data_IF_814942374909
#
_entry.id   IF_814942374909
#
_cell.length_a   1.000
_cell.length_b   1.000
_cell.length_c   1.000
_cell.angle_alpha   90.00
_cell.angle_beta   90.00
_cell.angle_gamma   90.00
#
_symmetry.space_group_name_H-M   'P 1'
#
loop_
_entity.id
_entity.type
_entity.pdbx_description
1 polymer ?
#
# COMPACT_ATOMS: atom_id res chain seq x y z
N UNK A 1 41.30 -23.57 -29.77
CA UNK A 1 40.03 -22.52 -29.60
C UNK A 1 38.65 -22.71 -29.28
N UNK A 2 38.67 -22.82 -28.27
CA UNK A 2 36.77 -23.37 -27.86
C UNK A 2 36.37 -22.28 -27.52
N UNK A 3 35.54 -21.80 -27.63
CA UNK A 3 34.51 -20.31 -27.01
C UNK A 3 33.68 -21.46 -25.81
N UNK A 4 33.80 -20.59 -25.11
CA UNK A 4 33.02 -20.72 -23.75
C UNK A 4 32.00 -19.72 -24.03
N UNK A 5 30.77 -19.84 -24.25
CA UNK A 5 29.30 -19.17 -24.45
C UNK A 5 28.96 -19.10 -22.97
N UNK A 6 29.30 -18.08 -21.95
CA UNK A 6 29.13 -18.02 -20.92
C UNK A 6 27.56 -16.96 -20.75
N UNK A 7 26.46 -18.23 -20.62
CA UNK A 7 25.02 -17.70 -20.76
C UNK A 7 24.85 -16.75 -19.24
N UNK A 8 24.83 -15.27 -20.24
CA UNK A 8 23.84 -14.45 -18.19
C UNK A 8 22.83 -14.76 -18.43
N UNK A 9 22.20 -15.44 -17.70
CA UNK A 9 20.97 -15.50 -16.98
C UNK A 9 20.23 -14.93 -16.38
N UNK A 10 19.79 -13.24 -17.14
CA UNK A 10 19.01 -12.22 -16.65
C UNK A 10 18.11 -12.55 -15.78
N UNK A 11 18.19 -12.96 -14.56
CA UNK A 11 17.33 -12.96 -13.75
C UNK A 11 16.33 -11.60 -13.51
N UNK A 12 15.03 -11.68 -14.58
CA UNK A 12 14.18 -11.09 -14.47
C UNK A 12 13.74 -10.48 -13.01
N UNK A 13 14.11 -9.10 -12.53
CA UNK A 13 13.33 -8.73 -11.44
C UNK A 13 12.14 -8.54 -11.24
N UNK A 14 11.10 -9.60 -11.35
CA UNK A 14 10.17 -9.09 -11.03
C UNK A 14 9.69 -7.98 -9.98
N UNK A 15 9.69 -7.00 -10.44
CA UNK A 15 9.53 -5.58 -9.26
C UNK A 15 8.33 -6.25 -8.30
N UNK A 16 8.21 -5.78 -7.25
CA UNK A 16 7.51 -6.08 -6.51
C UNK A 16 6.13 -5.16 -6.03
N UNK A 17 4.71 -6.13 -6.38
CA UNK A 17 3.64 -5.62 -6.48
C UNK A 17 3.54 -4.48 -5.67
N UNK A 18 4.01 -4.53 -4.46
CA UNK A 18 4.55 -3.30 -3.58
C UNK A 18 5.02 -3.02 -2.84
N UNK A 19 5.92 -1.20 -3.57
CA UNK A 19 6.90 -1.15 -2.71
C UNK A 19 6.80 -0.41 -1.35
N UNK A 20 7.86 -0.55 -0.27
CA UNK A 20 7.86 0.46 0.65
C UNK A 20 8.99 0.16 1.61
N UNK A 21 9.01 1.59 1.47
CA UNK A 21 9.99 3.01 2.19
C UNK A 21 9.58 2.90 3.62
N UNK A 22 10.40 2.46 4.39
CA UNK A 22 10.34 2.99 6.02
C UNK A 22 11.29 3.98 6.35
N UNK A 23 11.53 5.29 7.16
CA UNK A 23 12.16 5.86 7.92
C UNK A 23 11.95 6.22 8.92
N UNK A 24 12.48 5.97 9.92
CA UNK A 24 12.22 5.64 11.33
C UNK A 24 12.41 7.71 11.75
N UNK A 25 11.86 8.43 12.71
CA UNK A 25 11.70 9.28 13.60
C UNK A 25 11.63 9.41 15.11
N UNK A 26 11.45 10.04 15.81
CA UNK A 26 11.63 9.84 17.26
C UNK A 26 9.99 9.60 17.69
N UNK A 27 10.15 8.28 17.85
CA UNK A 27 8.58 7.76 18.46
C UNK A 27 7.55 7.80 17.28
N UNK A 28 8.32 7.97 15.95
CA UNK A 28 7.06 8.00 15.04
C UNK A 28 7.96 6.91 13.84
N UNK A 29 7.14 6.35 12.83
CA UNK A 29 7.73 5.64 11.87
C UNK A 29 6.50 6.04 10.20
N UNK A 30 7.71 6.70 9.68
CA UNK A 30 6.92 7.45 8.08
C UNK A 30 7.05 5.83 7.33
N UNK A 31 5.83 5.95 6.52
CA UNK A 31 5.83 4.42 5.61
C UNK A 31 5.13 5.31 4.24
N UNK A 32 6.44 5.09 3.53
CA UNK A 32 5.76 5.70 2.08
C UNK A 32 6.10 4.29 1.42
N UNK A 33 4.38 3.96 0.83
CA UNK A 33 4.09 2.91 0.13
C UNK A 33 3.54 3.45 -1.23
N UNK A 34 4.13 2.39 -2.46
CA UNK A 34 3.94 2.71 -3.63
C UNK A 34 3.64 1.28 -4.12
N UNK A 35 2.32 1.05 -4.96
CA UNK A 35 1.88 0.03 -5.55
C UNK A 35 2.21 0.13 -7.46
N UNK A 36 3.30 -1.08 -7.31
CA UNK A 36 4.00 -0.91 -8.65
C UNK A 36 3.47 -2.15 -9.99
N UNK A 37 2.24 -2.30 -9.44
CA UNK A 37 1.66 -3.61 -10.45
C UNK A 37 0.86 -2.94 -10.90
N UNK A 38 0.38 -2.94 -12.18
CA UNK A 38 -1.19 -2.45 -13.02
C UNK A 38 -2.25 -2.69 -11.89
N UNK A 39 -3.07 -1.79 -11.73
CA UNK A 39 -4.79 -1.96 -11.41
C UNK A 39 -5.57 -2.63 -12.55
N UNK A 40 -6.57 -3.37 -12.06
CA UNK A 40 -7.56 -4.06 -12.82
C UNK A 40 -8.20 -3.58 -13.84
N UNK A 41 -8.23 -3.17 -15.08
CA UNK A 41 -9.06 -2.44 -16.29
C UNK A 41 -10.69 -1.76 -15.40
N UNK A 42 -11.60 -2.81 -14.74
CA UNK A 42 -12.84 -2.77 -14.41
C UNK A 42 -12.71 -1.47 -13.35
N UNK A 43 -11.30 -1.71 -12.85
CA UNK A 43 -11.19 0.05 -11.89
C UNK A 43 -10.76 0.89 -12.19
N UNK A 44 -9.83 1.51 -13.52
CA UNK A 44 -9.57 2.04 -14.25
C UNK A 44 -11.12 2.51 -14.72
N UNK A 45 -12.12 1.67 -15.30
CA UNK A 45 -13.28 2.10 -16.05
C UNK A 45 -13.98 2.47 -15.13
N UNK A 46 -13.99 2.09 -13.97
CA UNK A 46 -15.22 2.14 -12.49
C UNK A 46 -15.16 3.82 -12.63
N UNK A 47 -13.35 4.12 -11.94
CA UNK A 47 -13.40 5.33 -11.67
C UNK A 47 -13.75 6.75 -12.93
N UNK A 48 -13.34 5.91 -14.24
CA UNK A 48 -13.37 7.54 -15.50
C UNK A 48 -15.68 7.31 -15.79
N UNK A 49 -15.78 5.95 -15.15
CA UNK A 49 -17.57 6.42 -15.25
C UNK A 49 -17.93 7.04 -13.48
N UNK A 50 -17.18 7.13 -12.97
CA UNK A 50 -17.32 8.22 -11.97
C UNK A 50 -18.05 7.53 -10.83
N UNK A 51 -18.18 6.06 -10.88
CA UNK A 51 -17.73 5.19 -9.82
C UNK A 51 -16.68 5.67 -8.41
N UNK A 52 -16.92 5.76 -7.36
CA UNK A 52 -16.10 5.78 -6.11
C UNK A 52 -15.16 4.49 -6.33
N UNK A 53 -13.83 4.53 -6.46
CA UNK A 53 -12.61 3.42 -5.99
C UNK A 53 -11.91 3.81 -5.12
N UNK A 54 -11.15 2.70 -4.45
CA UNK A 54 -10.58 2.92 -3.28
C UNK A 54 -9.42 1.79 -3.19
N UNK A 55 -8.46 2.33 -2.33
CA UNK A 55 -7.30 0.89 -1.77
C UNK A 55 -7.12 1.28 -0.67
N UNK A 56 -6.95 0.17 0.13
CA UNK A 56 -7.21 0.00 1.51
C UNK A 56 -5.84 -0.40 1.83
N UNK A 57 -4.72 0.30 2.32
CA UNK A 57 -3.36 -0.23 3.12
C UNK A 57 -3.46 -0.04 4.34
N UNK A 58 -3.41 -2.11 4.69
CA UNK A 58 -3.45 -2.32 5.93
C UNK A 58 -1.92 -2.22 6.13
N UNK A 59 -1.61 -1.78 7.76
CA UNK A 59 -0.21 -1.50 7.83
C UNK A 59 -0.54 -2.26 9.59
N UNK A 60 0.24 -3.72 9.91
CA UNK A 60 0.22 -3.95 10.80
C UNK A 60 2.01 -4.35 11.56
N UNK A 61 1.65 -3.70 12.95
CA UNK A 61 3.38 -3.77 13.59
C UNK A 61 3.27 -5.05 14.38
N UNK A 62 3.90 -5.80 14.67
CA UNK A 62 4.50 -6.65 15.14
C UNK A 62 6.10 -6.48 15.89
N UNK A 63 5.86 -7.17 17.09
CA UNK A 63 7.41 -7.18 18.06
C UNK A 63 7.73 -8.47 17.60
N UNK A 64 9.21 -8.61 16.84
CA UNK A 64 9.75 -9.52 16.63
C UNK A 64 10.74 -10.32 18.12
N UNK A 65 9.68 -11.49 18.36
CA UNK A 65 10.52 -11.72 19.48
C UNK A 65 11.27 -13.66 19.00
N UNK A 66 11.88 -13.69 19.49
CA UNK A 66 13.13 -14.97 19.17
C UNK A 66 11.73 -16.64 20.05
N UNK A 67 10.82 -16.15 21.00
CA UNK A 67 10.54 -17.15 21.63
C UNK A 67 9.22 -17.21 22.05
N UNK A 68 8.29 -16.19 21.88
CA UNK A 68 6.81 -16.14 21.84
C UNK A 68 6.33 -15.82 20.91
N UNK A 69 5.36 -16.09 20.56
CA UNK A 69 3.99 -16.21 19.08
C UNK A 69 4.36 -14.09 19.39
N UNK A 70 4.62 -13.59 17.92
CA UNK A 70 4.53 -12.57 17.34
C UNK A 70 3.34 -12.00 18.26
N UNK A 71 3.06 -10.76 19.12
CA UNK A 71 2.46 -9.87 19.23
C UNK A 71 2.02 -9.14 18.44
N UNK A 72 1.05 -8.95 17.75
CA UNK A 72 0.50 -7.71 17.13
C UNK A 72 0.73 -6.55 18.23
N UNK A 73 1.28 -5.67 18.14
CA UNK A 73 1.60 -4.12 18.38
C UNK A 73 0.67 -2.87 18.02
N UNK A 74 0.18 -3.09 16.99
CA UNK A 74 -0.79 -1.72 16.38
C UNK A 74 -1.08 -2.62 14.84
N UNK A 75 -1.99 -2.09 14.36
CA UNK A 75 -3.09 -1.89 13.17
C UNK A 75 -3.33 -0.60 12.90
N UNK A 76 -3.01 -0.22 11.41
CA UNK A 76 -3.42 1.08 10.88
C UNK A 76 -4.19 0.54 9.65
N UNK A 77 -5.21 1.61 9.31
CA UNK A 77 -5.63 1.62 8.08
C UNK A 77 -5.32 2.63 7.83
N UNK A 78 -5.24 2.91 6.26
CA UNK A 78 -4.92 4.26 5.42
C UNK A 78 -6.03 3.24 4.20
N UNK A 79 -6.89 4.50 4.01
CA UNK A 79 -7.90 4.34 2.86
C UNK A 79 -7.87 5.29 2.13
N UNK A 80 -7.25 4.91 0.66
CA UNK A 80 -7.18 6.12 0.14
C UNK A 80 -8.04 5.89 -1.54
N UNK A 81 -8.69 6.75 -1.38
CA UNK A 81 -10.36 7.06 -2.27
C UNK A 81 -9.99 8.03 -3.35
N UNK A 82 -10.05 7.85 -4.79
CA UNK A 82 -10.50 8.76 -5.57
C UNK A 82 -11.84 8.51 -6.29
N UNK A 83 -12.21 9.70 -6.91
CA UNK A 83 -13.85 9.84 -7.57
C UNK A 83 -13.88 10.38 -8.05
N UNK A 84 -14.52 10.51 -9.76
CA UNK A 84 -14.65 11.32 -10.20
C UNK A 84 -16.07 12.01 -10.18
N UNK A 85 -16.35 13.30 -9.93
CA UNK A 85 -17.42 13.96 -10.27
C UNK A 85 -17.94 14.17 -11.84
N UNK A 86 -19.19 13.54 -11.81
CA UNK A 86 -19.82 13.10 -13.04
C UNK A 86 -20.17 14.87 -13.69
N UNK A 87 -19.85 15.84 -12.96
CA UNK A 87 -20.77 17.11 -13.21
C UNK A 87 -19.80 17.94 -13.85
N UNK A 88 -18.45 17.62 -12.88
CA UNK A 88 -17.30 18.83 -13.33
C UNK A 88 -16.32 18.26 -14.05
N UNK A 89 -16.31 16.83 -14.01
CA UNK A 89 -15.24 15.94 -14.58
C UNK A 89 -13.82 16.05 -13.21
N UNK A 90 -13.72 16.75 -12.68
CA UNK A 90 -12.69 16.49 -11.61
C UNK A 90 -12.74 15.50 -10.66
N UNK A 91 -11.17 15.10 -10.45
CA UNK A 91 -11.40 14.14 -9.24
C UNK A 91 -11.44 14.45 -8.27
N UNK A 92 -12.27 14.17 -7.02
CA UNK A 92 -12.10 14.17 -5.68
C UNK A 92 -11.45 13.45 -4.85
N UNK A 93 -10.04 13.62 -4.67
CA UNK A 93 -8.68 12.49 -3.64
C UNK A 93 -8.77 12.42 -2.49
N UNK A 94 -8.95 12.08 -1.70
CA UNK A 94 -9.28 11.41 -0.20
C UNK A 94 -8.25 10.62 0.64
N UNK A 95 -7.36 10.97 1.45
CA UNK A 95 -6.38 9.66 2.53
C UNK A 95 -6.73 9.60 3.44
N UNK A 96 -7.21 8.68 3.96
CA UNK A 96 -8.40 8.79 5.78
C UNK A 96 -6.86 7.57 6.26
N UNK A 97 -6.29 7.93 7.39
CA UNK A 97 -5.60 6.79 8.13
C UNK A 97 -6.77 6.82 9.64
N UNK A 98 -7.01 5.61 9.60
CA UNK A 98 -7.92 5.54 11.19
C UNK A 98 -9.00 5.95 11.30
N UNK A 99 -9.64 6.70 10.06
CA UNK A 99 -11.07 7.27 9.92
C UNK A 99 -10.59 9.24 10.27
N UNK A 100 -9.37 9.39 10.45
CA UNK A 100 -9.09 11.07 10.24
C UNK A 100 -8.36 11.03 8.95
N UNK A 101 -8.82 12.17 8.50
CA UNK A 101 -8.19 12.61 6.94
C UNK A 101 -6.74 13.22 7.42
N UNK A 102 -5.95 12.32 6.43
CA UNK A 102 -4.63 12.60 6.28
C UNK A 102 -4.19 13.55 5.39
N UNK A 103 -4.36 13.45 3.90
CA UNK A 103 -4.90 14.51 3.22
C UNK A 103 -6.12 14.49 2.40
N UNK A 104 -6.34 15.25 1.50
CA UNK A 104 -7.48 15.80 0.37
C UNK A 104 -6.73 16.50 -0.66
N UNK A 105 -7.30 16.28 -1.96
CA UNK A 105 -6.84 17.18 -2.96
C UNK A 105 -7.92 16.87 -4.43
N UNK A 106 -7.78 17.59 -5.20
CA UNK A 106 -8.40 17.31 -6.93
C UNK A 106 -7.25 16.96 -7.48
N UNK A 107 -7.73 16.07 -8.87
CA UNK A 107 -7.11 16.16 -9.71
C UNK A 107 -8.24 16.20 -10.96
N UNK A 108 -7.22 16.75 -12.04
CA UNK A 108 -8.41 17.03 -13.56
C UNK A 108 -7.87 15.85 -14.21
N UNK A 109 -7.11 15.11 -13.92
CA UNK A 109 -7.04 14.19 -14.80
C UNK A 109 -7.07 12.51 -14.12
N UNK A 110 -7.71 11.26 -15.00
CA UNK A 110 -7.64 10.24 -14.60
C UNK A 110 -6.24 9.67 -14.31
N UNK A 111 -5.19 9.85 -14.81
CA UNK A 111 -3.76 9.22 -14.66
C UNK A 111 -3.27 9.90 -13.12
N UNK A 112 -3.66 11.60 -12.91
CA UNK A 112 -3.00 11.71 -11.26
C UNK A 112 -3.81 11.02 -10.93
N UNK A 113 -5.42 10.84 -10.59
CA UNK A 113 -6.11 10.27 -9.74
C UNK A 113 -6.04 8.65 -9.37
N UNK A 114 -5.20 7.85 -10.24
CA UNK A 114 -4.91 7.20 -10.18
C UNK A 114 -3.56 6.99 -9.75
N UNK A 115 -2.77 7.74 -10.02
CA UNK A 115 -1.30 7.93 -9.19
C UNK A 115 -1.59 8.03 -8.21
N UNK A 116 -2.54 8.92 -6.96
CA UNK A 116 -3.04 9.35 -6.04
C UNK A 116 -3.27 7.62 -5.09
N UNK A 117 -4.08 7.23 -5.54
CA UNK A 117 -4.46 5.99 -4.99
C UNK A 117 -3.54 4.89 -4.81
N UNK A 118 -2.52 5.04 -5.65
CA UNK A 118 -0.95 4.24 -5.96
C UNK A 118 -0.16 4.39 -5.45
N UNK A 119 -0.04 5.54 -5.25
CA UNK A 119 1.01 6.33 -4.44
C UNK A 119 0.86 7.21 -3.52
N UNK A 120 0.11 6.63 -2.22
CA UNK A 120 -0.76 7.47 -1.27
C UNK A 120 0.47 8.39 -0.55
N UNK A 121 -0.19 9.88 0.35
CA UNK A 121 0.53 10.58 1.44
C UNK A 121 1.54 9.51 2.16
N UNK A 122 2.59 9.93 2.73
CA UNK A 122 3.47 9.07 3.64
C UNK A 122 2.74 8.78 4.90
N UNK A 123 2.31 7.75 5.28
CA UNK A 123 1.67 7.31 6.43
C UNK A 123 2.28 7.38 8.09
N UNK A 124 2.10 8.10 8.74
CA UNK A 124 3.08 8.34 9.96
C UNK A 124 2.27 7.28 11.45
N UNK A 125 3.20 6.44 12.01
CA UNK A 125 2.93 5.35 12.72
C UNK A 125 3.69 5.58 13.93
N UNK A 126 3.03 5.68 14.92
CA UNK A 126 3.44 5.59 16.34
C UNK A 126 4.32 4.54 16.79
N UNK A 127 5.52 4.71 17.12
CA UNK A 127 6.34 3.67 17.86
C UNK A 127 6.13 3.31 19.21
N UNK A 128 6.19 2.03 19.90
CA UNK A 128 6.40 2.24 21.25
C UNK A 128 8.21 2.50 21.48
N UNK A 129 7.72 2.81 22.93
CA UNK A 129 9.11 3.74 23.28
C UNK A 129 10.24 2.32 23.39
N UNK A 130 9.80 1.21 23.40
CA UNK A 130 10.66 0.01 23.52
C UNK A 130 11.60 -0.21 22.97
N UNK A 131 12.64 0.06 22.67
CA UNK A 131 13.93 -0.82 21.64
C UNK A 131 13.63 -1.87 21.58
N UNK A 132 12.87 -2.62 21.17
CA UNK A 132 12.52 -3.79 20.98
C UNK A 132 12.25 -3.75 19.60
N UNK A 133 12.97 -5.18 18.39
CA UNK A 133 13.09 -5.38 17.38
C UNK A 133 11.31 -5.11 16.91
N UNK A 134 11.15 -4.63 15.68
CA UNK A 134 9.81 -4.78 15.00
C UNK A 134 9.78 -5.15 13.91
N UNK A 135 8.37 -5.64 13.42
CA UNK A 135 8.16 -6.13 12.12
C UNK A 135 7.08 -5.16 11.46
N UNK A 136 7.14 -4.59 10.14
CA UNK A 136 5.96 -3.96 9.61
C UNK A 136 5.54 -4.78 8.78
N UNK A 137 4.33 -5.06 8.57
CA UNK A 137 3.88 -5.46 7.31
C UNK A 137 2.76 -5.23 6.75
N UNK A 138 2.78 -5.11 5.62
CA UNK A 138 2.14 -3.80 5.24
C UNK A 138 1.33 -4.75 3.43
N UNK A 139 0.07 -4.43 3.33
CA UNK A 139 -0.83 -5.07 2.26
C UNK A 139 -1.54 -4.03 1.50
N UNK A 140 -1.27 -3.87 0.01
CA UNK A 140 -2.52 -3.22 -0.48
C UNK A 140 -3.59 -3.68 -0.97
N UNK A 141 -4.95 -4.01 -0.67
CA UNK A 141 -6.19 -4.51 -0.79
C UNK A 141 -6.89 -3.05 -1.86
N UNK A 142 -7.54 -4.06 -2.92
CA UNK A 142 -8.16 -3.11 -4.17
C UNK A 142 -9.53 -3.18 -4.53
N UNK A 143 -10.45 -4.10 -3.95
CA UNK A 143 -11.29 -4.88 -4.70
C UNK A 143 -11.81 -6.06 -3.44
N UNK A 144 -12.95 -5.71 -3.29
CA UNK A 144 -13.57 -7.45 -2.63
C UNK A 144 -14.46 -7.99 -3.06
N UNK A 145 -14.18 -9.22 -4.07
CA UNK A 145 -14.94 -9.74 -5.33
C UNK A 145 -16.18 -10.71 -4.63
N UNK A 146 -16.96 -10.92 -4.67
CA UNK A 146 -17.80 -12.23 -4.21
C UNK A 146 -17.97 -13.11 -4.99
N UNK A 147 -17.30 -14.27 -4.38
CA UNK A 147 -17.16 -15.43 -4.94
C UNK A 147 -18.64 -16.54 -4.77
N UNK A 148 -19.40 -16.62 -6.21
CA UNK A 148 -20.58 -17.47 -5.54
C UNK A 148 -21.76 -16.66 -4.72
N UNK A 149 -21.56 -15.19 -5.09
CA UNK A 149 -22.60 -14.11 -3.80
C UNK A 149 -22.45 -14.89 -2.57
N UNK A 150 -21.74 -15.51 -1.85
CA UNK A 150 -21.45 -15.87 -0.40
C UNK A 150 -20.01 -15.55 0.40
N UNK A 151 -19.19 -16.03 -0.88
CA UNK A 151 -17.25 -16.21 -0.29
C UNK A 151 -16.57 -14.51 -0.74
N UNK A 152 -16.55 -13.83 0.02
CA UNK A 152 -15.90 -12.88 -0.16
C UNK A 152 -14.19 -12.91 -0.44
N UNK A 153 -13.84 -12.42 -1.39
CA UNK A 153 -12.50 -12.37 -2.13
C UNK A 153 -11.96 -11.14 -2.22
N UNK A 154 -10.82 -10.92 -1.50
CA UNK A 154 -10.33 -10.16 -1.60
C UNK A 154 -8.83 -9.60 -2.41
N UNK A 155 -9.06 -8.94 -3.47
CA UNK A 155 -7.83 -8.75 -4.18
C UNK A 155 -7.43 -7.75 -3.69
N UNK A 156 -5.88 -7.90 -3.47
CA UNK A 156 -4.92 -7.34 -3.05
C UNK A 156 -3.04 -7.72 -3.35
N UNK A 157 -2.21 -6.89 -2.89
CA UNK A 157 -0.64 -7.44 -2.96
C UNK A 157 -0.68 -8.64 -1.71
N UNK A 158 0.44 -9.41 -1.95
CA UNK A 158 1.12 -10.24 -0.95
C UNK A 158 1.33 -9.61 0.33
N UNK A 159 1.55 -9.74 1.26
CA UNK A 159 2.34 -8.95 2.37
C UNK A 159 3.15 -8.68 2.36
N UNK A 160 3.98 -7.42 1.91
CA UNK A 160 5.06 -7.40 2.11
C UNK A 160 5.83 -7.12 3.83
N UNK A 161 6.93 -7.75 3.76
CA UNK A 161 7.69 -7.42 5.02
C UNK A 161 8.86 -6.65 5.52
N UNK A 162 8.73 -5.69 6.06
CA UNK A 162 10.00 -5.18 6.57
C UNK A 162 10.22 -4.30 7.83
N UNK A 163 11.78 -4.75 8.30
CA UNK A 163 12.36 -4.39 9.64
C UNK A 163 12.15 -3.36 9.90
N UNK A 164 11.75 -2.47 10.93
CA UNK A 164 12.02 -1.31 11.40
C UNK A 164 13.28 -1.23 12.12
N UNK A 165 13.61 -0.38 11.14
CA UNK A 165 14.99 0.22 11.34
C UNK A 165 14.86 0.93 12.93
N UNK A 166 15.84 0.71 13.64
CA UNK A 166 16.00 1.70 14.92
C UNK A 166 16.36 3.05 14.28
N UNK A 167 15.60 3.95 15.46
CA UNK A 167 16.09 5.60 15.58
C UNK A 167 17.70 5.44 15.50
N UNK A 168 17.71 6.93 15.05
CA UNK A 168 19.04 6.71 15.16
C UNK A 168 18.84 7.66 16.36
#
# INVERSE_FOLDING_TARGET
MVLAALALAAAAAVAPDLEVAVQPSTGRLSVQMAVGRELPDEWTQALAAGAPVSITYRLRLYRNRRLFWDLRLASHELVVKAQRDPLTGVFSLVSEMNREILASGEADSLEEAIFWVTHPPSAELALPIRHEPLWLFVRAEFLTRYKLLVIPSTEGTSWVQKAVPESP
#
